data_IF_581444240763
#
_entry.id   IF_581444240763
#
_cell.length_a   1.000
_cell.length_b   1.000
_cell.length_c   1.000
_cell.angle_alpha   90.00
_cell.angle_beta   90.00
_cell.angle_gamma   90.00
#
_symmetry.space_group_name_H-M   'P 1'
#
loop_
_entity.id
_entity.type
_entity.pdbx_description
1 polymer ?
#
# COMPACT_ATOMS: atom_id res chain seq x y z
N UNK A 1 7.55 -8.27 -16.84
CA UNK A 1 8.61 -8.52 -16.72
C UNK A 1 8.80 -7.89 -15.38
N UNK A 2 8.51 -6.69 -15.06
CA UNK A 2 8.61 -6.43 -13.64
C UNK A 2 7.62 -6.44 -12.45
N UNK A 3 6.84 -6.89 -13.25
CA UNK A 3 5.89 -7.34 -11.87
C UNK A 3 6.26 -8.14 -10.66
N UNK A 4 6.38 -9.62 -11.48
CA UNK A 4 7.28 -10.48 -10.59
C UNK A 4 8.40 -10.31 -9.38
N UNK A 5 9.41 -9.39 -9.64
CA UNK A 5 10.19 -9.36 -8.75
C UNK A 5 9.93 -8.17 -7.68
N UNK A 6 8.87 -7.35 -8.05
CA UNK A 6 8.03 -6.47 -6.90
C UNK A 6 7.30 -7.32 -6.47
N UNK A 7 6.49 -8.47 -6.62
CA UNK A 7 5.67 -9.07 -5.91
C UNK A 7 6.53 -10.24 -5.01
N UNK A 8 7.51 -10.56 -5.74
CA UNK A 8 8.81 -11.41 -4.66
C UNK A 8 8.92 -10.65 -3.73
N UNK A 9 9.76 -9.17 -3.70
CA UNK A 9 10.17 -8.42 -2.62
C UNK A 9 8.97 -8.07 -1.69
N UNK A 10 7.71 -7.94 -2.18
CA UNK A 10 6.51 -7.44 -1.56
C UNK A 10 6.28 -8.86 -0.49
N UNK A 11 6.63 -10.34 -0.92
CA UNK A 11 6.15 -11.19 -0.02
C UNK A 11 7.27 -11.77 1.15
N UNK A 12 8.56 -11.17 0.52
CA UNK A 12 9.35 -11.23 1.35
C UNK A 12 9.71 -10.26 2.67
N UNK A 13 9.12 -9.10 2.28
CA UNK A 13 9.18 -8.09 3.41
C UNK A 13 7.67 -8.75 4.37
N UNK A 14 6.79 -8.94 3.71
CA UNK A 14 5.51 -9.03 4.48
C UNK A 14 5.58 -10.73 5.58
N UNK A 15 6.63 -11.42 5.32
CA UNK A 15 6.93 -12.71 6.13
C UNK A 15 7.93 -12.13 7.21
N UNK A 16 8.80 -10.77 6.73
CA UNK A 16 9.34 -10.69 8.15
C UNK A 16 8.75 -9.71 8.59
N UNK A 17 7.82 -8.77 8.28
CA UNK A 17 6.90 -8.48 9.31
C UNK A 17 6.06 -9.18 10.16
N UNK A 18 5.56 -10.49 9.39
CA UNK A 18 4.81 -11.31 10.12
C UNK A 18 4.89 -11.62 11.48
N UNK A 19 6.30 -11.85 11.49
CA UNK A 19 7.38 -12.10 12.60
C UNK A 19 7.22 -11.52 14.05
N UNK A 20 6.63 -10.12 13.89
CA UNK A 20 6.93 -9.40 14.82
C UNK A 20 5.66 -9.54 16.17
N UNK A 21 5.98 -10.16 17.35
CA UNK A 21 4.67 -10.22 17.85
C UNK A 21 3.81 -8.97 18.28
N UNK A 22 4.01 -7.93 18.36
CA UNK A 22 2.80 -6.56 18.81
C UNK A 22 2.61 -6.53 17.11
N UNK A 23 1.03 -6.70 17.35
CA UNK A 23 0.18 -6.46 16.53
C UNK A 23 0.03 -5.19 15.41
N UNK A 24 -0.03 -3.66 16.28
CA UNK A 24 0.38 -2.72 15.51
C UNK A 24 1.27 -2.56 15.26
N UNK A 25 2.56 -2.85 15.28
CA UNK A 25 3.85 -3.22 14.76
C UNK A 25 3.90 -3.89 13.92
N UNK A 26 3.19 -4.78 13.26
CA UNK A 26 3.06 -5.64 12.85
C UNK A 26 1.68 -5.38 11.49
N UNK A 27 0.82 -4.92 11.87
CA UNK A 27 0.28 -4.20 10.78
C UNK A 27 0.98 -2.87 10.40
N UNK A 28 1.55 -2.29 10.82
CA UNK A 28 2.35 -1.21 10.14
C UNK A 28 3.37 -1.76 9.68
N UNK A 29 4.31 -2.80 9.53
CA UNK A 29 5.20 -3.43 9.03
C UNK A 29 4.68 -4.15 7.62
N UNK A 30 3.35 -4.69 7.63
CA UNK A 30 2.52 -5.26 6.29
C UNK A 30 2.30 -4.43 5.74
N UNK A 31 1.72 -3.10 5.89
CA UNK A 31 1.16 -2.06 5.31
C UNK A 31 2.57 -1.25 4.43
N UNK A 32 3.68 -1.48 5.25
CA UNK A 32 5.18 -0.82 4.57
C UNK A 32 5.42 -1.79 3.89
N UNK A 33 5.44 -3.13 4.32
CA UNK A 33 5.81 -4.32 3.10
C UNK A 33 5.10 -4.19 1.93
N UNK A 34 3.77 -3.87 1.80
CA UNK A 34 3.25 -3.13 0.63
C UNK A 34 3.85 -2.26 -0.57
N UNK A 35 3.55 -1.38 0.21
CA UNK A 35 4.06 0.50 -0.61
C UNK A 35 5.30 0.06 -0.53
N UNK A 36 6.59 -0.06 0.28
CA UNK A 36 7.95 0.00 -0.12
C UNK A 36 8.11 0.04 -1.58
N UNK A 37 7.98 -1.44 -2.28
CA UNK A 37 8.76 -1.95 -3.44
C UNK A 37 8.22 -1.44 -4.51
N UNK A 38 7.15 0.14 -4.33
CA UNK A 38 6.75 0.74 -5.37
C UNK A 38 7.13 2.00 -5.31
N UNK A 39 8.11 2.38 -4.45
CA UNK A 39 8.85 3.28 -4.54
C UNK A 39 10.20 3.35 -4.67
N UNK A 40 10.79 1.68 -5.13
CA UNK A 40 12.05 1.66 -5.02
C UNK A 40 12.63 2.91 -6.33
N UNK A 41 13.85 2.83 -6.09
CA UNK A 41 14.53 3.41 -7.21
C UNK A 41 15.03 2.55 -8.27
N UNK A 42 15.28 3.36 -9.41
CA UNK A 42 15.58 1.90 -10.47
C UNK A 42 17.24 1.28 -10.93
N UNK A 43 18.35 2.03 -9.45
CA UNK A 43 19.18 1.13 -9.54
C UNK A 43 19.00 -0.34 -8.89
N UNK A 44 17.46 -0.45 -8.13
CA UNK A 44 17.30 -1.54 -7.80
C UNK A 44 16.98 -2.56 -8.78
N UNK A 45 17.39 -3.93 -9.37
CA UNK A 45 17.61 -4.39 -10.47
C UNK A 45 15.85 -5.15 -10.49
N UNK A 46 15.64 -4.99 -9.37
CA UNK A 46 13.97 -6.33 -9.43
C UNK A 46 13.01 -5.65 -10.03
N UNK A 47 13.28 -4.23 -10.49
CA UNK A 47 11.54 -4.03 -11.47
C UNK A 47 10.83 -2.86 -11.20
N UNK A 48 12.10 -1.76 -11.47
CA UNK A 48 11.44 -0.01 -12.10
C UNK A 48 10.64 0.66 -11.25
N UNK A 49 10.09 0.15 -10.01
CA UNK A 49 10.03 0.90 -8.64
C UNK A 49 9.11 2.03 -9.04
N UNK A 50 8.98 2.75 -8.74
CA UNK A 50 7.76 4.16 -9.01
C UNK A 50 7.52 4.67 -10.49
N UNK A 51 8.68 4.49 -11.66
CA UNK A 51 7.93 4.63 -12.89
C UNK A 51 6.97 3.34 -13.14
N UNK A 52 7.57 2.26 -12.85
CA UNK A 52 6.53 1.35 -13.38
C UNK A 52 5.58 1.56 -12.58
N UNK A 53 5.66 1.76 -11.23
CA UNK A 53 4.06 1.81 -10.47
C UNK A 53 3.36 3.28 -10.84
N UNK A 54 3.91 4.66 -11.35
CA UNK A 54 3.11 5.56 -12.08
C UNK A 54 2.76 5.28 -13.28
N UNK A 55 3.63 4.56 -14.33
CA UNK A 55 2.87 4.00 -15.32
C UNK A 55 1.63 3.20 -15.35
N UNK A 56 1.78 2.20 -14.27
CA UNK A 56 0.59 1.10 -14.11
C UNK A 56 -0.78 1.87 -13.23
N UNK A 57 -0.36 3.14 -12.99
CA UNK A 57 -1.48 3.79 -12.20
C UNK A 57 -2.20 4.59 -13.24
N UNK A 58 -1.52 5.19 -14.32
CA UNK A 58 -2.22 5.54 -15.25
C UNK A 58 -2.87 4.99 -16.77
N UNK A 59 -2.52 3.40 -16.68
CA UNK A 59 -2.95 2.22 -17.33
C UNK A 59 -4.42 1.83 -16.86
N UNK A 60 -3.83 1.68 -15.59
CA UNK A 60 -5.56 1.31 -14.55
C UNK A 60 -7.01 2.64 -14.50
N UNK A 61 -5.93 3.89 -14.64
CA UNK A 61 -7.24 4.65 -14.86
C UNK A 61 -7.73 5.02 -16.58
N UNK A 62 -7.46 4.49 -17.30
CA UNK A 62 -7.13 4.95 -18.79
C UNK A 62 -8.26 3.59 -19.39
N UNK A 63 -8.59 2.87 -18.88
CA UNK A 63 -9.83 1.96 -18.92
C UNK A 63 -9.52 1.03 -20.13
N UNK A 64 -8.76 0.35 -20.35
CA UNK A 64 -8.51 -0.52 -21.37
C UNK A 64 -8.49 -1.70 -20.67
N UNK A 65 -9.93 -2.46 -20.79
CA UNK A 65 -10.33 -3.83 -20.56
C UNK A 65 -9.35 -5.02 -20.25
N UNK A 66 -8.44 -4.92 -21.12
CA UNK A 66 -7.16 -6.41 -21.64
C UNK A 66 -6.22 -5.60 -20.64
N UNK A 67 -5.81 -4.55 -20.58
CA UNK A 67 -4.31 -4.33 -19.63
C UNK A 67 -5.06 -4.41 -17.67
N UNK A 68 -6.26 -3.54 -17.98
CA UNK A 68 -6.97 -3.86 -16.48
C UNK A 68 -7.34 -5.36 -15.68
N UNK A 69 -7.10 -6.53 -17.11
CA UNK A 69 -7.15 -7.83 -16.66
C UNK A 69 -5.43 -8.12 -16.06
N UNK A 70 -4.82 -8.49 -17.26
CA UNK A 70 -3.48 -8.15 -17.05
C UNK A 70 -2.87 -8.04 -15.77
N UNK A 71 -3.26 -6.57 -15.80
CA UNK A 71 -2.56 -6.51 -14.26
C UNK A 71 -3.50 -6.94 -12.83
N UNK A 72 -4.57 -7.47 -12.78
CA UNK A 72 -5.45 -8.03 -11.89
C UNK A 72 -4.93 -9.47 -11.68
N UNK A 73 -4.70 -9.89 -12.80
CA UNK A 73 -3.95 -11.21 -12.70
C UNK A 73 -2.70 -11.57 -12.23
N UNK A 74 -1.92 -10.36 -12.39
CA UNK A 74 -0.91 -10.26 -12.19
C UNK A 74 -0.42 -9.80 -10.14
N UNK A 75 -1.54 -9.27 -10.02
CA UNK A 75 -0.73 -9.12 -9.02
C UNK A 75 -2.13 -9.77 -7.59
N UNK A 76 -3.11 -10.54 -8.51
CA UNK A 76 -3.85 -10.81 -7.14
C UNK A 76 -4.25 -11.59 -5.85
N UNK A 77 -2.81 -12.52 -6.22
CA UNK A 77 -2.35 -13.91 -5.61
C UNK A 77 -1.87 -13.22 -4.20
N UNK A 78 -0.52 -11.52 -4.46
CA UNK A 78 0.10 -10.84 -3.97
C UNK A 78 -0.84 -10.49 -2.64
N UNK A 79 -1.86 -9.59 -3.46
CA UNK A 79 -3.42 -8.68 -2.44
C UNK A 79 -3.70 -9.51 -2.07
N UNK A 80 -4.46 -10.74 -2.15
CA UNK A 80 -5.22 -12.23 -1.21
C UNK A 80 -3.81 -12.19 0.20
N UNK A 81 -2.71 -12.49 -0.21
CA UNK A 81 -1.49 -12.57 0.87
C UNK A 81 -1.60 -11.65 1.95
N UNK A 82 -1.62 -10.15 1.27
CA UNK A 82 -1.76 -9.17 2.08
C UNK A 82 -3.10 -8.94 2.66
N UNK A 83 -4.26 -9.07 2.20
CA UNK A 83 -5.18 -9.17 2.81
C UNK A 83 -5.31 -10.31 4.25
N UNK A 84 -4.83 -11.04 4.02
CA UNK A 84 -5.29 -12.61 5.12
C UNK A 84 -4.22 -12.17 6.14
N UNK A 85 -2.90 -11.25 5.83
CA UNK A 85 -2.12 -10.45 7.05
C UNK A 85 -2.55 -9.73 7.69
N UNK A 86 -3.45 -8.93 6.99
CA UNK A 86 -3.96 -7.61 7.33
C UNK A 86 -5.48 -7.92 8.54
N UNK A 87 -5.67 -9.08 8.27
CA UNK A 87 -6.99 -9.41 8.77
C UNK A 87 -6.46 -10.49 10.02
N UNK A 88 -5.97 -10.77 9.91
CA UNK A 88 -4.57 -11.61 11.33
C UNK A 88 -4.51 -10.49 12.70
N UNK A 89 -4.43 -9.10 12.22
CA UNK A 89 -3.73 -8.08 12.81
C UNK A 89 -5.38 -7.11 13.36
N UNK A 90 -6.50 -7.49 12.60
CA UNK A 90 -7.04 -7.02 13.25
C UNK A 90 -8.51 -8.16 12.43
N UNK A 91 -8.51 -8.90 13.79
CA UNK A 91 -9.18 -9.96 13.32
C UNK A 91 -10.80 -10.08 13.35
N UNK A 92 -11.41 -8.37 14.41
CA UNK A 92 -12.84 -8.20 14.11
C UNK A 92 -13.15 -7.50 13.10
N UNK A 93 -12.24 -7.44 12.23
CA UNK A 93 -12.88 -6.40 10.83
C UNK A 93 -13.34 -7.53 10.17
N UNK A 94 -14.05 -6.70 9.75
CA UNK A 94 -15.06 -7.34 8.35
C UNK A 94 -14.38 -7.15 7.32
N UNK A 95 -13.88 -8.45 6.65
CA UNK A 95 -12.92 -8.70 5.50
C UNK A 95 -13.32 -7.66 4.57
N UNK A 96 -14.35 -7.25 3.65
CA UNK A 96 -14.92 -6.52 2.89
C UNK A 96 -14.36 -5.20 3.30
N UNK A 97 -14.44 -4.61 4.53
CA UNK A 97 -14.00 -3.41 4.92
C UNK A 97 -12.50 -3.37 4.48
N UNK A 98 -11.52 -4.17 4.85
CA UNK A 98 -10.34 -4.72 4.46
C UNK A 98 -9.80 -4.43 3.29
N UNK A 99 -10.70 -5.00 2.43
CA UNK A 99 -10.43 -4.75 0.66
C UNK A 99 -10.50 -3.53 0.42
N UNK A 100 -11.97 -2.78 1.02
CA UNK A 100 -11.89 -1.49 1.01
C UNK A 100 -11.07 -0.41 1.09
N UNK A 101 -10.35 -0.83 2.19
CA UNK A 101 -8.92 -0.21 2.74
C UNK A 101 -7.74 -0.19 1.71
N UNK A 102 -7.35 -1.75 1.17
CA UNK A 102 -6.65 -1.76 0.54
C UNK A 102 -6.19 -1.00 -1.00
N UNK A 103 -7.81 -1.09 -1.43
CA UNK A 103 -8.56 -0.26 -2.54
C UNK A 103 -7.76 1.54 -2.51
N UNK A 104 -7.99 1.54 -1.58
CA UNK A 104 -8.01 3.21 -0.76
C UNK A 104 -6.48 3.39 -1.11
N UNK A 105 -5.91 2.62 -0.39
CA UNK A 105 -4.10 2.39 -0.25
C UNK A 105 -3.54 2.55 -1.65
N UNK A 106 -4.10 1.91 -2.43
CA UNK A 106 -3.85 1.81 -4.06
C UNK A 106 -3.87 3.11 -4.98
N UNK A 107 -4.92 3.57 -4.61
CA UNK A 107 -5.56 4.82 -5.06
C UNK A 107 -4.81 6.27 -4.80
N UNK A 108 -3.99 5.93 -3.24
CA UNK A 108 -3.55 7.43 -2.90
C UNK A 108 -1.83 6.56 -3.02
N UNK A 109 -1.45 5.64 -3.48
CA UNK A 109 -0.05 5.24 -3.94
C UNK A 109 -0.18 5.71 -5.16
N UNK A 110 -1.07 5.50 -6.37
CA UNK A 110 -1.13 5.55 -7.59
C UNK A 110 -0.97 7.02 -7.87
N UNK A 111 -2.01 7.95 -7.05
CA UNK A 111 -2.09 9.37 -7.00
C UNK A 111 -0.51 10.09 -6.64
N UNK A 112 -0.65 10.12 -5.57
CA UNK A 112 0.99 10.07 -5.05
C UNK A 112 2.19 10.27 -5.74
N UNK A 113 2.52 9.00 -6.71
CA UNK A 113 3.32 9.09 -7.77
C UNK A 113 3.01 9.72 -8.91
N UNK A 114 1.44 10.02 -9.55
CA UNK A 114 1.47 10.66 -10.69
C UNK A 114 1.29 12.09 -10.43
N UNK A 115 1.03 12.46 -9.03
CA UNK A 115 1.01 13.61 -8.89
C UNK A 115 2.16 14.29 -8.10
N UNK A 116 2.78 13.92 -7.90
CA UNK A 116 3.72 14.53 -7.35
C UNK A 116 3.90 16.15 -7.13
N UNK A 117 4.03 16.83 -7.58
CA UNK A 117 4.08 18.56 -7.68
C UNK A 117 2.82 18.91 -6.93
N UNK A 118 1.67 17.85 -6.72
CA UNK A 118 0.78 18.91 -6.48
C UNK A 118 0.88 19.29 -4.16
N UNK A 119 1.61 18.26 -4.01
CA UNK A 119 1.94 18.61 -2.35
C UNK A 119 2.85 19.68 -2.14
N UNK A 120 3.96 19.89 -3.45
CA UNK A 120 5.03 21.01 -3.19
C UNK A 120 3.95 22.27 -3.51
N UNK A 121 2.89 22.29 -5.02
CA UNK A 121 2.34 23.85 -4.73
C UNK A 121 1.22 23.49 -3.02
N UNK A 122 0.49 22.67 -2.96
CA UNK A 122 -0.56 22.79 -1.88
C UNK A 122 0.21 23.06 -0.59
N UNK A 123 1.11 22.84 -0.09
CA UNK A 123 1.92 22.96 0.77
C UNK A 123 2.83 24.50 0.99
N UNK A 124 2.79 24.80 -0.36
CA UNK A 124 3.55 26.38 -0.42
C UNK A 124 5.05 26.07 -0.24
N UNK A 125 5.29 25.06 -0.97
CA UNK A 125 6.82 24.48 -0.51
C UNK A 125 7.58 24.36 0.66
N UNK A 126 6.24 23.71 1.49
CA UNK A 126 6.88 22.99 3.15
C UNK A 126 7.11 21.59 2.58
N UNK A 127 6.75 21.03 2.08
CA UNK A 127 7.05 19.88 1.30
C UNK A 127 6.75 19.55 -0.32
N UNK A 128 8.56 18.48 -0.15
CA UNK A 128 8.57 17.93 -1.85
C UNK A 128 7.93 16.46 -1.72
N UNK A 129 6.80 16.36 -2.98
CA UNK A 129 6.24 15.85 -3.32
C UNK A 129 7.17 14.16 -3.94
N UNK A 130 8.12 14.57 -4.31
CA UNK A 130 9.85 13.44 -4.52
C UNK A 130 10.63 13.10 -3.52
N UNK A 131 9.74 13.57 -1.96
CA UNK A 131 10.19 13.00 -0.97
C UNK A 131 10.10 11.46 -0.55
N UNK A 132 9.99 10.65 -1.18
CA UNK A 132 9.55 9.06 -1.23
C UNK A 132 9.42 8.47 0.07
N UNK A 133 10.54 9.11 0.76
CA UNK A 133 10.38 8.62 2.37
C UNK A 133 9.63 8.85 3.24
N UNK A 134 8.80 10.01 3.13
CA UNK A 134 8.10 11.05 3.89
C UNK A 134 6.36 10.31 3.06
N UNK A 135 6.47 10.14 1.84
CA UNK A 135 5.34 9.90 1.17
C UNK A 135 5.00 8.19 1.85
N UNK A 136 5.92 7.43 2.22
CA UNK A 136 5.90 6.14 2.48
C UNK A 136 5.43 6.16 3.76
N UNK A 137 6.34 7.02 4.58
CA UNK A 137 5.60 7.19 6.18
C UNK A 137 3.99 7.51 6.44
N UNK A 138 3.63 8.84 5.58
CA UNK A 138 2.45 9.28 5.68
C UNK A 138 1.00 8.05 5.23
N UNK A 139 1.64 7.27 3.86
CA UNK A 139 0.52 6.36 3.36
C UNK A 139 0.73 5.00 4.55
N UNK A 140 1.76 4.98 4.93
CA UNK A 140 1.72 3.90 6.30
C UNK A 140 1.01 4.45 7.47
N UNK A 141 1.16 5.36 7.80
CA UNK A 141 0.29 5.93 8.95
C UNK A 141 -1.23 6.48 8.77
N UNK A 142 -1.79 6.83 7.50
CA UNK A 142 -3.04 6.97 7.55
C UNK A 142 -3.37 5.55 7.05
N UNK A 143 -3.43 4.69 6.48
CA UNK A 143 -3.41 2.95 6.16
C UNK A 143 -3.71 2.91 7.37
N UNK A 144 -2.74 2.45 8.10
CA UNK A 144 -2.89 2.10 9.68
C UNK A 144 -3.47 2.14 10.68
N UNK A 145 -3.75 3.63 10.42
CA UNK A 145 -4.83 4.10 11.68
C UNK A 145 -6.54 3.91 10.76
N UNK A 146 -6.58 3.98 9.40
CA UNK A 146 -7.70 3.77 9.13
C UNK A 146 -8.03 1.99 8.64
N UNK A 147 -7.33 1.28 8.97
CA UNK A 147 -7.26 -0.59 9.51
C UNK A 147 -7.82 -0.24 11.20
N UNK A 148 -6.99 0.06 12.11
CA UNK A 148 -7.03 -0.03 13.44
C UNK A 148 -8.91 0.50 13.62
N UNK A 149 -9.01 1.64 13.09
CA UNK A 149 -10.45 2.16 12.90
C UNK A 149 -11.79 0.96 13.10
N UNK A 150 -11.57 -0.18 12.21
CA UNK A 150 -12.45 -1.41 11.59
C UNK A 150 -12.48 -2.30 13.06
N UNK A 151 -11.68 -2.18 13.93
CA UNK A 151 -11.57 -3.01 14.79
C UNK A 151 -13.23 -2.77 15.80
N UNK A 152 -13.79 -3.17 16.60
CA UNK A 152 -14.79 -2.84 17.27
C UNK A 152 -14.00 -1.95 18.34
N UNK A 153 -14.62 -0.72 18.16
CA UNK A 153 -13.76 0.41 19.17
C UNK A 153 -14.84 -0.10 20.90
N UNK A 154 -13.41 -0.56 21.41
CA UNK A 154 -13.90 -0.46 22.90
C UNK A 154 -14.76 1.02 23.65
N UNK A 155 -16.33 -0.13 23.63
CA UNK A 155 -17.40 1.32 24.21
C UNK A 155 -16.63 2.04 25.77
N UNK A 156 -17.01 3.40 25.66
CA UNK A 156 -16.36 4.08 26.32
C UNK A 156 -17.15 3.33 28.05
N UNK A 157 -16.75 2.82 28.60
CA UNK A 157 -17.37 2.22 29.61
C UNK A 157 -18.65 2.72 30.14
N UNK A 158 -19.70 2.15 30.49
CA UNK A 158 -21.00 2.83 31.14
C UNK A 158 -20.45 2.79 32.69
N UNK A 159 -20.10 3.84 32.99
CA UNK A 159 -20.01 4.72 34.14
C UNK A 159 -21.43 4.54 35.03
#
# INVERSE_FOLDING_TARGET
>A
RHTKPMNQRRLELLREGGRISNLDERLAAIVRAYILPAFSSQTDVAGGGARFTRLRGIMSMEGHDAARRIIAESFDETSHAFIDAIASCVPDADRVSIVWRGHFLLGALYYTLVSSDRIERLSEGASNGMDHERAIDELVRATTASLKELAPGQEPGAA
#
